data_IF_272148419157
#
_entry.id   IF_272148419157
#
_cell.length_a   1.000
_cell.length_b   1.000
_cell.length_c   1.000
_cell.angle_alpha   90.00
_cell.angle_beta   90.00
_cell.angle_gamma   90.00
#
_symmetry.space_group_name_H-M   'P 1'
#
loop_
_entity.id
_entity.type
_entity.pdbx_description
1 polymer ?
#
# COMPACT_ATOMS: atom_id res chain seq x y z
N UNK A 1 -9.65 17.35 15.36
CA UNK A 1 -9.12 17.62 16.44
C UNK A 1 -7.69 17.66 16.60
N UNK A 2 -6.86 16.47 16.18
CA UNK A 2 -5.50 16.75 16.10
C UNK A 2 -4.47 18.02 16.12
N UNK A 3 -4.95 18.72 14.96
CA UNK A 3 -4.26 20.01 14.73
C UNK A 3 -4.67 21.32 15.53
N UNK A 4 -5.76 20.80 16.34
CA UNK A 4 -5.63 21.99 17.49
C UNK A 4 -5.10 21.80 18.75
N UNK A 5 -5.13 20.15 18.88
CA UNK A 5 -3.89 19.59 19.97
C UNK A 5 -2.40 20.19 19.63
N UNK A 6 -1.90 19.75 18.22
CA UNK A 6 -0.74 20.10 17.66
C UNK A 6 -0.51 21.37 18.38
N UNK A 7 -1.69 22.35 18.22
CA UNK A 7 -1.49 23.90 18.11
C UNK A 7 -1.48 24.69 19.64
N UNK A 8 -2.63 23.73 20.45
CA UNK A 8 -2.61 23.74 22.03
C UNK A 8 -1.36 23.34 22.56
N UNK A 9 -0.66 21.84 21.86
CA UNK A 9 0.70 21.55 22.36
C UNK A 9 1.68 22.81 22.53
N UNK A 10 1.92 23.29 21.34
CA UNK A 10 2.88 24.53 21.05
C UNK A 10 2.99 25.61 21.57
N UNK A 11 1.66 26.20 21.73
CA UNK A 11 1.03 26.74 22.96
C UNK A 11 1.81 27.04 24.41
N UNK A 12 1.92 25.56 24.76
CA UNK A 12 1.88 24.88 26.04
C UNK A 12 4.00 25.00 26.42
N UNK A 13 4.17 24.88 25.03
CA UNK A 13 5.97 24.54 24.76
C UNK A 13 6.88 25.64 25.33
N UNK A 14 7.30 26.22 26.10
CA UNK A 14 8.41 27.19 26.40
C UNK A 14 9.37 27.25 25.14
N UNK A 15 10.19 27.93 24.52
CA UNK A 15 11.30 28.32 23.56
C UNK A 15 12.56 27.69 24.06
N UNK A 16 13.14 27.15 25.52
CA UNK A 16 13.79 26.59 26.09
C UNK A 16 13.68 24.92 26.42
N UNK A 17 12.27 24.58 25.95
CA UNK A 17 11.91 23.59 25.95
C UNK A 17 11.89 22.37 24.50
N UNK A 18 12.12 23.36 23.68
CA UNK A 18 11.85 22.90 21.91
C UNK A 18 13.12 21.96 21.79
N UNK A 19 14.43 21.68 22.26
CA UNK A 19 15.54 21.34 22.29
C UNK A 19 15.41 20.00 23.24
N UNK A 20 14.28 19.70 23.86
CA UNK A 20 13.89 18.17 24.81
C UNK A 20 13.80 17.27 23.79
N UNK A 21 13.87 15.93 23.83
CA UNK A 21 14.08 14.72 23.21
C UNK A 21 12.60 14.48 23.67
N UNK A 22 12.02 14.53 25.07
CA UNK A 22 10.93 14.28 25.32
C UNK A 22 9.52 14.79 24.37
N UNK A 23 9.76 16.28 23.72
CA UNK A 23 8.71 17.14 23.34
C UNK A 23 9.32 17.15 21.38
N UNK A 24 10.52 16.57 21.15
CA UNK A 24 10.80 16.19 20.14
C UNK A 24 9.60 14.71 19.49
N UNK A 25 9.78 13.60 20.67
CA UNK A 25 9.01 12.43 20.45
C UNK A 25 7.87 12.45 20.18
N UNK A 26 7.10 13.74 21.31
CA UNK A 26 5.37 14.01 21.11
C UNK A 26 4.96 14.55 20.10
N UNK A 27 5.86 15.60 19.14
CA UNK A 27 6.02 15.98 18.20
C UNK A 27 5.96 15.13 16.80
N UNK A 28 6.46 14.14 16.78
CA UNK A 28 7.10 12.99 15.87
C UNK A 28 5.70 12.48 15.96
N UNK A 29 4.90 12.04 17.04
CA UNK A 29 4.38 11.37 17.19
C UNK A 29 2.69 11.69 16.75
N UNK A 30 2.60 13.17 17.24
CA UNK A 30 1.64 14.03 16.77
C UNK A 30 1.76 13.67 15.27
N UNK A 31 2.37 14.54 14.68
CA UNK A 31 2.72 14.33 13.13
C UNK A 31 2.59 12.90 12.03
N UNK A 32 3.07 11.85 12.77
CA UNK A 32 2.81 10.58 12.94
C UNK A 32 1.40 9.92 12.25
N UNK A 33 0.55 10.70 13.63
CA UNK A 33 -0.88 10.57 13.30
C UNK A 33 -1.63 11.31 12.73
N UNK A 34 -1.62 12.95 12.17
CA UNK A 34 -1.59 13.64 11.09
C UNK A 34 -1.37 12.90 9.97
N UNK A 35 -0.73 12.59 9.53
CA UNK A 35 0.00 12.11 8.30
C UNK A 35 -1.29 10.65 8.02
N UNK A 36 -1.22 10.08 8.43
CA UNK A 36 -2.40 8.78 8.64
C UNK A 36 -3.50 9.39 8.40
N UNK A 37 -4.12 10.44 9.17
CA UNK A 37 -5.43 10.98 8.67
C UNK A 37 -5.51 11.77 7.49
N UNK A 38 -4.33 12.24 6.86
CA UNK A 38 -4.49 12.90 5.92
C UNK A 38 -4.90 12.20 4.21
N UNK A 39 -3.83 10.89 4.64
CA UNK A 39 -4.31 9.51 3.98
C UNK A 39 -5.66 9.06 3.84
N UNK A 40 -5.71 9.03 5.29
CA UNK A 40 -7.57 8.64 4.81
C UNK A 40 -8.43 9.58 4.52
N UNK A 41 -8.29 10.36 4.72
CA UNK A 41 -9.22 11.53 4.11
C UNK A 41 -8.76 12.02 2.61
N UNK A 42 -7.72 11.92 1.83
CA UNK A 42 -7.48 11.32 0.41
C UNK A 42 -8.14 9.98 0.12
N UNK A 43 -8.16 8.92 0.75
CA UNK A 43 -8.67 8.31 0.25
C UNK A 43 -10.38 8.25 0.46
N UNK A 44 -10.89 8.77 1.14
CA UNK A 44 -11.87 9.29 1.48
C UNK A 44 -12.62 10.09 0.11
N UNK A 45 -11.90 11.12 -0.49
CA UNK A 45 -12.34 11.60 -1.41
C UNK A 45 -11.91 10.46 -2.74
N UNK A 46 -11.30 10.03 -2.45
CA UNK A 46 -11.60 8.85 -3.98
C UNK A 46 -12.46 8.21 -4.09
N UNK A 47 -13.04 7.93 -2.79
CA UNK A 47 -14.49 6.89 -2.72
C UNK A 47 -15.87 7.82 -3.30
N UNK A 48 -15.44 9.03 -2.56
CA UNK A 48 -16.34 10.37 -2.83
C UNK A 48 -16.29 10.13 -4.34
N UNK A 49 -15.26 10.46 -5.31
CA UNK A 49 -15.49 11.01 -6.87
C UNK A 49 -15.64 9.64 -7.27
N UNK A 50 -16.00 8.90 -7.02
CA UNK A 50 -16.72 7.90 -7.58
C UNK A 50 -18.18 7.32 -7.42
N UNK A 51 -18.48 8.22 -6.13
CA UNK A 51 -19.83 8.29 -6.32
C UNK A 51 -19.98 9.50 -6.90
N UNK A 52 -20.45 9.34 -8.06
CA UNK A 52 -21.10 10.88 -8.71
C UNK A 52 -22.62 11.48 -8.05
N UNK A 53 -22.89 12.56 -8.68
CA UNK A 53 -23.91 13.50 -7.99
C UNK A 53 -24.92 12.55 -8.79
N UNK A 54 -25.72 11.79 -7.16
CA UNK A 54 -26.83 10.90 -8.14
C UNK A 54 -26.71 10.02 -7.70
N UNK A 55 -26.06 9.28 -7.22
CA UNK A 55 -25.97 7.85 -6.89
C UNK A 55 -26.46 7.37 -5.28
N UNK A 56 -26.63 6.08 -5.47
CA UNK A 56 -27.61 5.25 -4.51
C UNK A 56 -27.66 5.87 -3.24
N UNK A 57 -28.70 6.43 -2.34
CA UNK A 57 -29.23 6.68 -1.24
C UNK A 57 -28.60 6.02 -0.37
N UNK A 58 -28.77 4.59 -0.35
CA UNK A 58 -28.50 3.66 0.76
C UNK A 58 -26.84 3.54 0.46
N UNK A 59 -26.32 3.40 1.90
CA UNK A 59 -25.10 2.80 2.26
C UNK A 59 -24.84 1.77 1.45
N UNK A 60 -25.39 0.36 1.51
CA UNK A 60 -24.81 -0.52 0.69
C UNK A 60 -24.62 -0.43 -0.51
N UNK A 61 -25.64 0.18 -1.40
CA UNK A 61 -25.22 0.26 -2.62
C UNK A 61 -24.32 1.46 -2.80
N UNK A 62 -23.79 2.67 -2.59
CA UNK A 62 -22.76 3.66 -2.27
C UNK A 62 -21.19 2.16 -2.14
N UNK A 63 -21.63 1.87 -1.04
CA UNK A 63 -20.38 0.46 -1.17
C UNK A 63 -20.19 -0.10 -2.43
N UNK A 64 -20.96 -0.68 -3.24
CA UNK A 64 -21.45 -1.58 -4.19
C UNK A 64 -20.74 -0.81 -5.14
N UNK A 65 -21.17 0.63 -5.73
CA UNK A 65 -20.26 1.33 -6.54
C UNK A 65 -18.62 1.72 -6.70
N UNK A 66 -18.65 1.82 -5.19
CA UNK A 66 -16.95 2.30 -4.98
C UNK A 66 -16.39 0.59 -5.17
N UNK A 67 -16.58 -0.48 -5.10
CA UNK A 67 -15.79 -1.81 -4.75
C UNK A 67 -16.12 -2.20 -6.08
N UNK A 68 -17.17 -2.51 -6.88
CA UNK A 68 -17.53 -2.58 -8.49
C UNK A 68 -16.49 -1.58 -9.31
N UNK A 69 -16.35 0.17 -8.71
CA UNK A 69 -15.49 0.82 -9.67
C UNK A 69 -14.00 0.50 -9.50
N UNK A 70 -13.59 0.45 -8.05
CA UNK A 70 -12.26 0.49 -7.35
C UNK A 70 -11.66 -0.89 -6.89
N UNK A 71 -12.40 -2.12 -7.41
CA UNK A 71 -11.77 -2.84 -6.37
C UNK A 71 -12.07 -4.46 -7.76
N UNK A 72 -13.17 -4.18 -9.10
CA UNK A 72 -13.25 -5.15 -10.01
C UNK A 72 -12.41 -6.14 -9.85
N UNK A 73 -10.93 -5.81 -10.27
CA UNK A 73 -10.46 -6.76 -10.78
C UNK A 73 -10.06 -8.15 -9.45
N UNK A 74 -10.67 -7.88 -7.80
CA UNK A 74 -10.41 -8.52 -6.94
C UNK A 74 -11.32 -9.90 -7.04
N UNK A 75 -12.60 -9.55 -7.63
CA UNK A 75 -13.58 -10.84 -8.15
C UNK A 75 -13.28 -11.22 -9.77
N UNK A 76 -12.63 -10.66 -10.51
CA UNK A 76 -11.91 -11.05 -11.76
C UNK A 76 -11.07 -12.38 -11.70
N UNK A 77 -10.31 -12.09 -10.40
CA UNK A 77 -9.12 -13.33 -10.07
C UNK A 77 -9.90 -14.01 -9.34
N UNK A 78 -10.80 -14.42 -8.45
CA UNK A 78 -11.63 -15.00 -7.70
C UNK A 78 -10.98 -14.94 -6.35
N UNK A 79 -10.63 -13.60 -5.85
CA UNK A 79 -9.92 -13.40 -5.13
C UNK A 79 -11.45 -12.44 -4.01
N UNK A 80 -12.19 -13.58 -3.56
CA UNK A 80 -13.70 -12.89 -2.85
C UNK A 80 -13.85 -12.45 -1.70
N UNK A 81 -12.90 -13.43 -0.64
CA UNK A 81 -12.82 -13.10 1.06
C UNK A 81 -12.22 -11.23 0.58
N UNK A 82 -10.92 -10.84 0.21
CA UNK A 82 -10.59 -9.91 -0.25
C UNK A 82 -11.45 -8.49 -0.63
N UNK A 83 -12.46 -8.68 -1.72
CA UNK A 83 -13.50 -8.17 -2.24
C UNK A 83 -14.70 -7.83 -1.36
N UNK A 84 -14.85 -8.75 -0.17
CA UNK A 84 -15.41 -8.59 1.00
C UNK A 84 -14.67 -7.46 2.28
N UNK A 85 -13.93 -8.08 2.14
CA UNK A 85 -12.78 -7.09 3.34
C UNK A 85 -12.79 -5.75 2.49
N UNK A 86 -12.44 -5.68 1.36
CA UNK A 86 -12.20 -4.00 0.76
C UNK A 86 -13.55 -3.10 1.01
N UNK A 87 -14.58 -3.96 0.78
CA UNK A 87 -16.33 -3.51 1.26
C UNK A 87 -16.69 -2.97 2.43
N UNK A 88 -15.97 -4.14 3.55
CA UNK A 88 -16.27 -3.36 4.91
C UNK A 88 -15.47 -2.40 4.97
N UNK A 89 -14.25 -2.56 4.72
CA UNK A 89 -13.74 -1.30 5.22
C UNK A 89 -13.99 0.02 3.88
N UNK A 90 -13.87 0.09 2.72
CA UNK A 90 -15.15 1.57 2.82
C UNK A 90 -16.39 1.70 3.03
N UNK A 91 -17.20 0.74 3.51
CA UNK A 91 -18.44 1.16 4.39
C UNK A 91 -17.94 1.83 5.66
N UNK A 92 -17.07 1.46 6.42
CA UNK A 92 -16.31 1.90 7.38
C UNK A 92 -15.79 3.55 7.01
N UNK A 93 -14.81 3.62 5.99
CA UNK A 93 -14.86 5.24 5.71
C UNK A 93 -15.83 5.86 5.56
N UNK A 94 -17.02 5.54 4.67
CA UNK A 94 -18.62 6.10 4.31
C UNK A 94 -19.46 6.38 5.39
N UNK A 95 -18.73 5.82 6.23
CA UNK A 95 -20.19 6.19 7.74
C UNK A 95 -19.38 7.22 8.52
N UNK A 96 -17.89 7.65 7.84
CA UNK A 96 -16.93 9.27 8.37
C UNK A 96 -15.99 8.83 9.19
N UNK A 97 -16.04 7.08 9.90
CA UNK A 97 -14.72 6.38 10.95
C UNK A 97 -13.17 6.30 10.15
N UNK A 98 -12.50 6.71 10.85
CA UNK A 98 -11.16 6.33 10.35
C UNK A 98 -10.88 5.16 10.83
N UNK A 99 -10.04 4.38 9.35
CA UNK A 99 -9.21 3.36 9.39
C UNK A 99 -7.82 3.04 9.62
N UNK A 100 -7.10 2.56 10.66
CA UNK A 100 -5.67 2.73 10.92
C UNK A 100 -4.66 1.46 10.65
N UNK A 101 -3.41 1.87 10.67
CA UNK A 101 -2.77 0.65 10.98
C UNK A 101 -3.00 -0.65 9.46
N UNK A 102 -3.07 -1.96 9.55
CA UNK A 102 -2.97 -2.46 8.47
C UNK A 102 -4.17 -2.82 8.26
N UNK A 103 -5.20 -2.17 8.40
CA UNK A 103 -6.49 -1.90 7.77
C UNK A 103 -6.54 -1.06 6.48
N UNK A 104 -6.08 0.42 7.00
CA UNK A 104 -5.87 1.40 6.19
C UNK A 104 -4.46 0.37 4.75
N UNK A 105 -3.96 -0.01 5.26
CA UNK A 105 -2.99 -0.52 5.08
C UNK A 105 -3.80 -1.67 3.31
N UNK A 106 -4.32 -2.31 3.85
CA UNK A 106 -5.14 -3.23 3.27
C UNK A 106 -6.35 -2.25 2.34
N UNK A 107 -6.75 -1.29 2.39
CA UNK A 107 -7.57 -0.58 1.85
C UNK A 107 -7.34 0.32 0.61
N UNK A 108 -5.59 0.68 0.87
CA UNK A 108 -4.69 1.25 -0.03
C UNK A 108 -4.26 0.72 -1.22
N UNK A 109 -4.29 -0.83 -0.95
CA UNK A 109 -3.40 -2.00 -1.72
C UNK A 109 -4.41 -2.81 -2.70
N UNK A 110 -5.44 -3.07 -1.87
CA UNK A 110 -6.54 -4.23 -2.33
C UNK A 110 -7.61 -3.25 -3.50
N UNK A 111 -6.98 -1.66 -3.23
CA UNK A 111 -8.10 -1.16 -4.90
C UNK A 111 -7.06 -1.08 -6.03
N UNK A 112 -8.21 -1.03 -7.02
CA UNK A 112 -6.75 -1.02 -8.21
C UNK A 112 -6.15 0.57 -8.43
N UNK A 113 -4.61 0.15 -8.59
CA UNK A 113 -4.12 1.09 -8.53
C UNK A 113 -3.63 1.58 -9.95
N UNK A 114 -4.13 1.42 -11.17
CA UNK A 114 -3.45 1.29 -12.50
C UNK A 114 -3.61 3.06 -12.46
N UNK A 115 -4.12 4.02 -11.98
CA UNK A 115 -3.70 5.13 -12.17
C UNK A 115 -2.94 6.10 -11.39
N UNK A 116 -2.74 5.51 -10.23
CA UNK A 116 -1.67 5.86 -8.89
C UNK A 116 -1.10 4.75 -8.18
N UNK A 117 0.23 4.73 -8.32
CA UNK A 117 0.93 3.45 -7.98
C UNK A 117 1.53 4.37 -6.89
N UNK A 118 1.19 5.25 -6.35
CA UNK A 118 1.46 6.20 -5.14
C UNK A 118 0.85 5.71 -4.43
N UNK A 119 -0.28 5.03 -4.08
CA UNK A 119 -1.15 4.39 -3.07
C UNK A 119 -0.44 3.41 -2.33
N UNK A 120 0.43 2.50 -3.40
CA UNK A 120 1.33 1.46 -2.32
C UNK A 120 2.44 2.56 -1.67
N UNK A 121 3.02 3.38 -2.12
CA UNK A 121 4.12 3.79 -1.29
C UNK A 121 2.96 4.72 0.29
N UNK A 122 1.83 5.08 -0.08
CA UNK A 122 1.57 5.40 1.24
C UNK A 122 1.38 4.37 2.03
N UNK A 123 0.73 2.90 1.63
CA UNK A 123 1.10 1.29 2.64
C UNK A 123 2.28 1.49 3.26
N UNK A 124 3.24 1.85 2.71
CA UNK A 124 4.48 1.36 2.77
C UNK A 124 4.74 2.83 4.42
N UNK A 125 4.65 3.99 3.60
CA UNK A 125 4.17 4.91 5.19
C UNK A 125 3.51 5.06 6.02
N UNK A 126 2.48 4.03 5.76
CA UNK A 126 1.54 3.53 6.79
C UNK A 126 2.11 3.08 8.08
N UNK A 127 2.66 1.66 7.21
CA UNK A 127 3.58 1.16 7.84
C UNK A 127 4.52 1.79 9.06
N UNK A 128 5.17 2.52 8.62
CA UNK A 128 6.41 2.98 9.10
C UNK A 128 6.15 3.98 10.56
N UNK A 129 4.60 4.21 10.07
CA UNK A 129 4.34 5.23 11.33
C UNK A 129 3.42 4.00 12.21
N UNK A 130 3.46 3.52 12.00
CA UNK A 130 2.15 2.31 12.77
C UNK A 130 3.11 1.40 14.10
N UNK A 131 3.77 1.83 14.69
CA UNK A 131 5.00 1.86 15.72
C UNK A 131 3.87 0.86 16.96
N UNK A 132 2.61 1.09 16.89
CA UNK A 132 1.53 0.58 17.65
C UNK A 132 1.29 -0.87 18.00
N UNK A 133 2.25 -1.62 16.58
CA UNK A 133 1.42 -3.28 16.53
C UNK A 133 2.29 -4.07 16.41
N UNK A 134 1.87 -5.35 16.82
CA UNK A 134 2.88 -6.47 16.98
C UNK A 134 3.59 -6.16 15.96
N UNK A 135 5.11 -6.92 16.54
CA UNK A 135 6.55 -6.99 15.29
C UNK A 135 5.95 -7.91 14.20
N UNK A 136 5.61 -9.13 13.98
CA UNK A 136 5.06 -10.15 13.43
C UNK A 136 3.72 -9.79 12.63
N UNK A 137 2.83 -9.30 12.81
CA UNK A 137 1.74 -8.32 12.40
C UNK A 137 2.34 -7.25 11.85
N UNK A 138 3.26 -6.43 11.75
CA UNK A 138 3.91 -5.02 11.56
C UNK A 138 4.65 -5.86 10.12
N UNK A 139 4.95 -6.82 10.36
CA UNK A 139 6.05 -7.55 9.20
C UNK A 139 5.22 -8.12 8.00
N UNK A 140 4.37 -8.67 8.76
CA UNK A 140 3.03 -9.25 7.13
C UNK A 140 2.51 -8.20 6.54
N UNK A 141 2.30 -6.82 7.44
CA UNK A 141 1.06 -5.99 6.11
C UNK A 141 2.62 -5.33 5.73
N UNK A 142 3.70 -4.93 5.57
CA UNK A 142 4.82 -4.61 5.12
C UNK A 142 5.24 -5.81 4.06
N UNK A 143 5.22 -6.75 3.94
CA UNK A 143 4.87 -8.13 3.12
C UNK A 143 4.38 -8.08 2.33
N UNK A 144 3.18 -7.86 2.63
CA UNK A 144 1.26 -7.69 1.97
C UNK A 144 1.47 -6.56 1.06
N UNK A 145 1.57 -5.03 1.36
CA UNK A 145 1.94 -3.97 0.62
C UNK A 145 3.13 -4.34 -0.71
N UNK A 146 3.90 -4.44 -0.12
CA UNK A 146 5.14 -5.34 -1.30
C UNK A 146 4.67 -6.22 -2.33
N UNK A 147 3.91 -7.33 -1.61
CA UNK A 147 3.57 -8.04 -2.57
C UNK A 147 2.35 -7.67 -3.51
N UNK A 148 1.49 -6.80 -3.33
CA UNK A 148 0.60 -6.77 -3.99
C UNK A 148 0.93 -4.94 -5.14
N UNK A 149 2.16 -4.52 -4.44
CA UNK A 149 3.13 -3.67 -5.10
C UNK A 149 3.56 -4.64 -6.49
N UNK A 150 4.20 -5.87 -6.39
CA UNK A 150 4.80 -6.37 -7.49
C UNK A 150 3.09 -7.38 -7.88
N UNK A 151 2.50 -7.76 -7.81
CA UNK A 151 1.58 -8.08 -8.55
C UNK A 151 0.85 -7.05 -9.36
N UNK A 152 1.06 -5.94 -8.96
CA UNK A 152 0.08 -4.82 -10.01
C UNK A 152 0.09 -4.95 -11.72
N UNK A 153 1.58 -5.07 -11.96
CA UNK A 153 2.37 -5.02 -13.11
C UNK A 153 2.31 -6.08 -13.92
N UNK A 154 2.21 -6.15 -15.25
CA UNK A 154 1.96 -7.33 -16.03
C UNK A 154 3.16 -8.00 -16.53
N UNK A 155 3.78 -8.85 -15.92
CA UNK A 155 5.13 -9.06 -15.80
C UNK A 155 5.56 -10.27 -17.00
N UNK A 156 4.02 -10.81 -17.48
CA UNK A 156 4.05 -11.92 -18.60
C UNK A 156 4.44 -11.00 -19.61
N UNK A 157 3.79 -9.56 -19.65
CA UNK A 157 3.77 -8.89 -21.38
C UNK A 157 5.38 -8.03 -20.92
N UNK A 158 5.86 -7.58 -20.11
CA UNK A 158 7.27 -7.27 -20.10
C UNK A 158 8.24 -7.95 -19.95
N UNK A 159 8.57 -9.85 -19.67
CA UNK A 159 8.96 -10.76 -20.06
C UNK A 159 9.33 -11.14 -21.53
N UNK A 160 8.25 -11.33 -22.01
CA UNK A 160 7.85 -11.73 -23.50
C UNK A 160 8.07 -10.84 -24.57
N UNK A 161 8.57 -9.79 -24.07
CA UNK A 161 9.33 -8.39 -25.08
C UNK A 161 10.55 -8.13 -25.91
N UNK A 162 10.66 -10.05 -26.41
CA UNK A 162 11.58 -9.82 -27.92
C UNK A 162 11.24 -8.27 -28.54
N UNK A 163 12.55 -8.02 -29.14
CA UNK A 163 12.71 -6.94 -30.26
C UNK A 163 12.60 -5.59 -29.94
N UNK A 164 12.22 -5.41 -28.73
CA UNK A 164 12.40 -3.86 -27.88
C UNK A 164 13.75 -3.99 -27.99
N UNK A 165 13.93 -2.07 -28.80
CA UNK A 165 15.23 -1.27 -27.93
C UNK A 165 15.60 -1.41 -26.27
N UNK A 166 16.80 -1.15 -25.58
CA UNK A 166 17.36 -0.85 -24.66
C UNK A 166 16.55 -0.04 -23.94
N UNK A 167 16.03 1.51 -24.94
CA UNK A 167 15.00 2.68 -24.60
C UNK A 167 14.07 2.18 -23.96
N UNK A 168 13.15 1.55 -25.02
CA UNK A 168 11.52 1.36 -25.19
C UNK A 168 11.52 0.41 -23.78
N UNK A 169 12.49 -0.52 -23.55
CA UNK A 169 12.34 -1.44 -22.34
C UNK A 169 12.82 -1.01 -20.99
N UNK A 170 13.83 0.55 -20.96
CA UNK A 170 14.01 1.23 -20.07
C UNK A 170 12.68 2.16 -19.44
N UNK A 171 11.91 2.49 -20.47
CA UNK A 171 10.59 3.21 -20.15
C UNK A 171 9.14 2.50 -20.10
N UNK A 172 9.29 1.19 -20.31
CA UNK A 172 8.18 0.07 -19.99
C UNK A 172 8.84 0.03 -18.31
N UNK A 173 10.01 -0.30 -17.78
CA UNK A 173 10.73 -0.77 -16.46
C UNK A 173 9.47 0.68 -15.85
N UNK A 174 10.12 2.38 -16.04
CA UNK A 174 10.01 3.02 -15.69
C UNK A 174 8.19 3.11 -15.22
N UNK A 175 7.34 2.79 -16.16
CA UNK A 175 6.20 2.66 -15.83
C UNK A 175 5.31 1.68 -15.03
N UNK A 176 6.31 0.75 -14.56
CA UNK A 176 6.14 -0.20 -13.34
C UNK A 176 5.55 0.69 -12.11
N UNK A 177 5.00 0.26 -11.06
CA UNK A 177 4.62 0.43 -10.33
C UNK A 177 5.66 0.45 -9.30
N UNK A 178 6.38 -1.20 -9.52
CA UNK A 178 7.73 -1.07 -8.56
C UNK A 178 8.52 0.09 -8.90
N UNK A 179 8.97 0.49 -9.72
CA UNK A 179 9.87 1.61 -9.93
C UNK A 179 9.66 2.76 -9.41
N UNK A 180 8.22 3.33 -9.93
CA UNK A 180 7.50 4.75 -8.98
C UNK A 180 7.60 4.28 -7.77
N UNK A 181 7.28 3.47 -7.25
CA UNK A 181 7.47 3.16 -5.40
C UNK A 181 8.78 2.90 -5.29
N UNK A 182 9.76 2.65 -5.62
CA UNK A 182 11.31 2.24 -5.17
C UNK A 182 11.66 4.08 -5.85
N UNK A 183 11.58 4.96 -6.62
CA UNK A 183 12.00 6.51 -6.89
C UNK A 183 11.55 7.04 -6.10
N UNK A 184 10.05 7.02 -5.57
CA UNK A 184 9.79 8.31 -4.64
C UNK A 184 9.97 7.67 -3.18
N UNK A 185 10.41 6.30 -2.75
CA UNK A 185 10.90 6.08 -1.70
C UNK A 185 12.26 6.57 -1.55
N UNK A 186 13.25 6.49 -2.54
CA UNK A 186 14.67 6.65 -2.29
C UNK A 186 14.72 8.39 -2.45
N UNK A 187 14.05 8.95 -2.85
CA UNK A 187 13.92 10.19 -2.90
C UNK A 187 13.36 10.82 -1.53
N UNK A 188 11.86 10.18 -0.94
CA UNK A 188 12.05 10.64 0.68
C UNK A 188 12.99 9.95 1.68
N UNK A 189 14.27 9.35 1.44
CA UNK A 189 15.28 8.42 2.26
C UNK A 189 14.34 7.44 3.20
N UNK A 190 13.55 6.67 2.46
CA UNK A 190 13.40 5.84 3.25
C UNK A 190 14.07 4.22 3.63
N UNK A 191 14.25 4.07 4.56
CA UNK A 191 15.18 3.18 4.96
C UNK A 191 15.62 1.68 4.00
N UNK A 192 16.27 0.96 3.80
CA UNK A 192 16.63 -0.10 2.83
C UNK A 192 16.30 -1.57 3.64
N UNK A 193 15.51 -1.32 4.66
CA UNK A 193 15.22 -2.43 5.27
C UNK A 193 13.45 -2.59 5.54
N UNK A 194 13.06 -1.17 4.75
CA UNK A 194 11.61 -1.16 4.06
C UNK A 194 10.87 -1.26 2.89
N UNK A 195 12.82 -1.59 1.95
CA UNK A 195 12.40 -2.13 0.47
C UNK A 195 12.81 -3.64 0.45
N UNK A 196 11.60 -4.55 0.27
CA UNK A 196 11.69 -5.55 0.74
C UNK A 196 12.24 -6.30 -1.27
N UNK A 197 12.36 -7.07 -1.59
CA UNK A 197 12.28 -7.93 -2.49
C UNK A 197 11.24 -8.99 -2.48
N UNK A 198 10.63 -9.17 -3.98
CA UNK A 198 10.30 -9.96 -4.21
C UNK A 198 10.45 -11.35 -3.45
N UNK A 199 10.76 -12.42 -3.70
CA UNK A 199 11.00 -13.30 -2.66
C UNK A 199 11.13 -13.10 -1.10
N UNK A 200 11.11 -12.27 -0.73
CA UNK A 200 11.04 -11.68 0.39
C UNK A 200 9.42 -11.65 1.26
N UNK A 201 8.29 -11.66 0.14
CA UNK A 201 6.82 -10.97 0.09
C UNK A 201 6.02 -11.93 0.20
N UNK A 202 6.35 -12.97 0.42
CA UNK A 202 5.43 -14.39 0.89
C UNK A 202 4.56 -14.06 2.20
N UNK A 203 3.27 -14.33 2.17
CA UNK A 203 2.08 -14.48 2.75
C UNK A 203 2.86 -16.05 3.71
N UNK A 204 3.12 -15.53 4.84
CA UNK A 204 3.54 -16.82 5.71
C UNK A 204 2.86 -16.95 7.15
N UNK A 205 2.07 -15.81 7.54
CA UNK A 205 1.82 -15.46 8.46
C UNK A 205 0.54 -16.74 8.86
N UNK A 206 0.85 -17.54 10.26
CA UNK A 206 0.01 -18.63 10.86
C UNK A 206 -1.42 -18.01 11.00
N UNK A 207 -2.40 -18.83 11.12
CA UNK A 207 -3.81 -18.88 10.87
C UNK A 207 -4.05 -18.32 12.47
N UNK A 208 -3.10 -18.47 13.39
CA UNK A 208 -3.80 -17.56 14.82
C UNK A 208 -3.52 -16.30 14.51
N UNK A 209 -2.21 -15.85 13.86
CA UNK A 209 -2.20 -14.33 13.87
C UNK A 209 -3.39 -13.74 12.59
N UNK A 210 -3.80 -13.88 11.88
CA UNK A 210 -4.81 -13.72 11.11
C UNK A 210 -6.19 -13.85 12.06
N UNK A 211 -6.54 -15.04 13.06
CA UNK A 211 -7.35 -14.99 13.83
C UNK A 211 -7.31 -13.90 14.95
N UNK A 212 -6.41 -13.27 15.30
CA UNK A 212 -6.03 -12.59 16.47
C UNK A 212 -5.83 -10.90 15.46
N UNK A 213 -5.95 -10.67 14.19
CA UNK A 213 -6.13 -9.98 13.83
C UNK A 213 -7.79 -9.74 12.99
N UNK A 214 -8.40 -10.79 12.92
CA UNK A 214 -9.77 -10.80 12.65
C UNK A 214 -10.92 -11.30 13.57
N UNK A 215 -10.46 -10.53 14.86
CA UNK A 215 -11.36 -11.16 15.75
C UNK A 215 -12.78 -11.23 15.33
N UNK A 216 -13.50 -12.46 16.02
CA UNK A 216 -14.82 -12.72 15.54
C UNK A 216 -15.13 -13.16 14.28
N UNK A 217 -14.24 -12.87 13.34
CA UNK A 217 -14.68 -13.71 12.07
C UNK A 217 -15.02 -15.52 12.10
N UNK A 218 -15.80 -16.06 11.56
CA UNK A 218 -15.64 -17.20 11.51
C UNK A 218 -15.17 -17.98 10.43
N UNK A 219 -14.88 -19.11 10.93
CA UNK A 219 -13.51 -20.21 10.51
C UNK A 219 -13.58 -20.40 8.97
N UNK A 220 -14.95 -20.72 8.57
CA UNK A 220 -14.50 -20.65 7.27
C UNK A 220 -14.33 -19.54 6.60
N UNK A 221 -14.68 -18.44 7.13
CA UNK A 221 -14.27 -17.03 6.16
C UNK A 221 -12.89 -16.69 6.46
N UNK A 222 -12.19 -17.28 7.57
CA UNK A 222 -10.97 -17.30 7.37
C UNK A 222 -10.21 -17.98 6.67
N UNK A 223 -10.86 -19.32 6.57
CA UNK A 223 -10.30 -20.14 5.09
C UNK A 223 -10.20 -19.54 3.63
N UNK A 224 -11.35 -18.73 3.75
CA UNK A 224 -11.45 -18.17 2.66
C UNK A 224 -10.46 -16.81 2.31
N UNK A 225 -10.31 -16.21 3.47
CA UNK A 225 -9.09 -15.12 3.49
C UNK A 225 -7.47 -15.57 3.19
N UNK A 226 -7.50 -17.17 3.78
CA UNK A 226 -6.02 -17.51 3.79
C UNK A 226 -6.05 -18.15 2.28
N UNK A 227 -7.13 -18.71 1.45
CA UNK A 227 -6.80 -18.92 0.13
C UNK A 227 -6.68 -17.67 -1.12
N UNK A 228 -6.95 -16.80 -0.27
CA UNK A 228 -6.90 -15.48 -1.50
C UNK A 228 -5.59 -15.33 -1.26
N UNK A 229 -4.83 -15.36 -0.03
CA UNK A 229 -3.41 -15.00 0.26
C UNK A 229 -2.90 -16.16 -0.40
N UNK A 230 -3.28 -17.46 0.09
CA UNK A 230 -2.45 -18.35 -1.53
C UNK A 230 -2.38 -18.13 -2.71
N UNK A 231 -3.26 -17.49 -3.31
CA UNK A 231 -3.87 -17.05 -4.34
C UNK A 231 -2.67 -16.19 -5.21
N UNK A 232 -2.72 -14.77 -4.47
CA UNK A 232 -1.49 -14.21 -4.39
C UNK A 232 0.02 -14.72 -4.52
N UNK A 233 0.06 -15.60 -3.20
CA UNK A 233 1.47 -16.41 -3.24
C UNK A 233 1.67 -17.00 -4.37
N UNK A 234 0.72 -17.97 -4.84
CA UNK A 234 0.84 -18.88 -6.86
C UNK A 234 1.22 -17.42 -7.65
N UNK A 235 0.46 -16.82 -7.87
CA UNK A 235 1.05 -15.62 -8.78
C UNK A 235 2.33 -14.83 -8.05
N UNK A 236 2.51 -14.37 -7.39
CA UNK A 236 4.00 -14.35 -7.23
C UNK A 236 4.94 -15.04 -7.35
N UNK A 237 4.81 -16.89 -7.25
CA UNK A 237 5.76 -17.51 -7.81
C UNK A 237 5.99 -18.12 -8.79
N UNK A 238 5.06 -17.72 -9.92
CA UNK A 238 4.66 -17.51 -11.32
C UNK A 238 5.24 -16.44 -11.87
N UNK A 239 5.51 -15.59 -10.89
CA UNK A 239 5.96 -13.65 -11.20
C UNK A 239 7.58 -14.18 -11.82
N UNK A 240 7.78 -14.73 -10.64
CA UNK A 240 9.62 -14.73 -10.20
C UNK A 240 9.93 -15.89 -11.15
N UNK A 241 9.55 -17.37 -10.55
CA UNK A 241 9.99 -18.41 -11.66
C UNK A 241 9.90 -18.72 -13.18
N UNK A 242 8.64 -18.08 -13.72
CA UNK A 242 8.16 -17.82 -15.06
C UNK A 242 8.85 -16.75 -16.05
N UNK A 243 8.35 -15.69 -15.29
CA UNK A 243 8.17 -14.54 -15.76
C UNK A 243 9.71 -13.58 -16.35
N UNK A 244 10.23 -13.67 -14.77
CA UNK A 244 11.91 -13.70 -14.17
C UNK A 244 11.49 -12.62 -13.38
N UNK A 245 10.74 -12.17 -12.90
CA UNK A 245 10.45 -10.86 -11.95
C UNK A 245 11.63 -11.03 -11.30
N UNK A 246 12.68 -11.65 -10.58
CA UNK A 246 13.70 -11.37 -9.68
C UNK A 246 14.55 -10.31 -10.40
N UNK A 247 14.92 -11.22 -11.27
CA UNK A 247 15.78 -10.30 -12.69
C UNK A 247 15.25 -8.85 -12.76
N UNK A 248 14.36 -8.97 -13.38
CA UNK A 248 13.49 -7.54 -13.68
C UNK A 248 13.27 -6.47 -12.06
N UNK A 249 13.47 -6.89 -11.38
CA UNK A 249 13.40 -6.28 -9.97
C UNK A 249 15.09 -5.62 -9.73
N UNK A 250 15.80 -6.75 -10.15
CA UNK A 250 17.30 -5.84 -10.30
C UNK A 250 18.08 -4.70 -11.30
N UNK A 251 17.13 -5.37 -12.01
CA UNK A 251 17.13 -4.08 -13.23
C UNK A 251 16.52 -3.08 -13.06
N UNK A 252 15.39 -2.90 -12.54
CA UNK A 252 14.72 -1.69 -11.79
C UNK A 252 15.32 -1.04 -10.70
N UNK A 253 16.08 -1.57 -10.07
CA UNK A 253 16.48 -0.97 -8.92
C UNK A 253 17.78 -0.51 -9.37
N UNK A 254 18.68 -1.21 -10.10
CA UNK A 254 19.82 -0.66 -11.07
C UNK A 254 19.42 0.42 -12.13
N UNK A 255 18.30 0.57 -12.38
CA UNK A 255 17.98 2.16 -13.42
C UNK A 255 17.82 2.98 -12.56
N UNK A 256 16.75 2.94 -11.17
CA UNK A 256 16.95 4.05 -9.94
C UNK A 256 18.28 4.42 -9.89
N UNK A 257 18.73 3.50 -9.07
CA UNK A 257 20.38 3.68 -9.02
C UNK A 257 21.43 4.86 -9.80
N UNK A 258 21.05 4.38 -11.38
CA UNK A 258 21.59 4.94 -12.15
C UNK A 258 21.27 6.96 -12.58
N UNK A 259 19.91 6.98 -12.17
CA UNK A 259 19.25 8.13 -12.29
C UNK A 259 19.65 8.85 -11.32
N UNK A 260 19.34 8.12 -9.88
CA UNK A 260 20.12 9.40 -9.07
C UNK A 260 21.36 9.90 -8.91
N UNK A 261 22.50 8.75 -9.68
CA UNK A 261 23.33 9.32 -9.61
C UNK A 261 23.76 10.41 -10.88
N UNK A 262 23.02 10.16 -11.50
CA UNK A 262 23.20 11.11 -12.66
C UNK A 262 23.86 10.81 -14.12
N UNK A 263 23.78 9.48 -14.20
CA UNK A 263 24.36 8.56 -15.60
C UNK A 263 23.59 8.64 -16.51
N UNK A 264 22.77 9.51 -16.88
CA UNK A 264 21.45 10.02 -18.18
C UNK A 264 21.64 11.52 -17.69
N UNK A 265 21.96 12.34 -18.78
CA UNK A 265 21.65 13.96 -19.34
C UNK A 265 20.37 13.92 -18.74
N UNK A 266 19.75 14.86 -17.87
CA UNK A 266 18.47 15.19 -17.86
C UNK A 266 18.62 16.08 -19.43
N UNK A 267 17.56 15.78 -20.46
CA UNK A 267 16.88 16.43 -21.00
C UNK A 267 15.87 17.11 -20.68
N UNK A 268 15.91 18.40 -20.75
CA UNK A 268 15.33 19.26 -19.85
C UNK A 268 14.20 19.45 -21.20
#
# INVERSE_FOLDING_TARGET
>A
MLSISKLAFLATVEYDELNNEDIHTIQEEIDDKLDVLTINSQLMQVFQNELKDGGPSLLDGKVKVVVDSLAAALKAHEKFAFEELFSQLVKVLLVGNSILGEDLIDALTLKNNHKCAVDYLYAIEVYRRAKDLPEARREAALKTAWRRTFLHDDWESLSISKGLTDEQRRELLMKTAVFKVLSTAYQQNIEKEYLLKPSECYFTSPRDDLRARFQGMPDHQLDTLVNDYQIENKQLDLNINQFGLADLYEEIRDLEERQRTGGYPLEV
#
